data_IF_295562905600
#
_entry.id   IF_295562905600
#
_cell.length_a   1.000
_cell.length_b   1.000
_cell.length_c   1.000
_cell.angle_alpha   90.00
_cell.angle_beta   90.00
_cell.angle_gamma   90.00
#
_symmetry.space_group_name_H-M   'P 1'
#
loop_
_entity.id
_entity.type
_entity.pdbx_description
1 polymer ?
#
# COMPACT_ATOMS: atom_id res chain seq x y z
N UNK A 1 -11.68 12.10 8.58
CA UNK A 1 -12.02 11.74 7.71
C UNK A 1 -13.05 12.86 7.16
N UNK A 2 -11.88 14.19 6.46
CA UNK A 2 -12.50 15.60 6.34
C UNK A 2 -12.90 15.70 4.79
N UNK A 3 -12.98 14.66 3.86
CA UNK A 3 -12.79 14.43 2.91
C UNK A 3 -13.88 13.92 1.98
N UNK A 4 -14.67 12.94 3.05
CA UNK A 4 -15.75 12.61 3.05
C UNK A 4 -17.17 12.56 2.59
N UNK A 5 -17.75 14.31 3.21
CA UNK A 5 -18.57 14.91 3.09
C UNK A 5 -18.70 15.64 1.44
N UNK A 6 -17.42 15.75 0.72
CA UNK A 6 -17.15 16.25 -0.33
C UNK A 6 -17.93 15.82 -1.64
N UNK A 7 -18.03 14.41 -1.15
CA UNK A 7 -18.22 13.33 -2.53
C UNK A 7 -17.60 13.01 -4.04
N UNK A 8 -15.86 13.37 -2.87
CA UNK A 8 -15.04 12.88 -4.17
C UNK A 8 -14.38 11.87 -4.23
N UNK A 9 -14.44 11.04 -5.23
CA UNK A 9 -13.67 9.98 -4.82
C UNK A 9 -11.81 9.58 -4.43
N UNK A 10 -11.78 9.71 -3.07
CA UNK A 10 -10.62 9.52 -2.80
C UNK A 10 -9.78 8.32 -2.67
N UNK A 11 -8.43 7.97 -3.59
CA UNK A 11 -7.50 7.13 -3.68
C UNK A 11 -6.79 7.44 -3.18
N UNK A 12 -5.72 6.47 -2.40
CA UNK A 12 -4.51 6.24 -1.49
C UNK A 12 -2.97 5.61 -2.96
N UNK A 13 -2.15 6.11 -3.14
CA UNK A 13 -1.65 5.42 -3.77
C UNK A 13 -0.88 3.93 -3.38
N UNK A 14 -0.85 2.60 -4.11
CA UNK A 14 -0.65 1.99 -3.49
C UNK A 14 0.81 1.79 -2.31
N UNK A 15 0.71 1.15 -1.76
CA UNK A 15 1.86 1.16 -0.30
C UNK A 15 1.93 -0.59 -0.78
N UNK A 16 3.60 -0.43 -0.18
CA UNK A 16 4.08 -1.88 -0.28
C UNK A 16 5.92 -2.16 -0.65
N UNK A 17 6.02 -3.09 -1.29
CA UNK A 17 8.01 -3.43 -1.60
C UNK A 17 7.99 -2.47 -3.09
N UNK A 18 8.85 -1.49 -3.27
CA UNK A 18 9.33 -1.09 -4.24
C UNK A 18 9.45 -2.58 -5.48
N UNK A 19 9.22 -1.48 -6.84
CA UNK A 19 10.02 -3.10 -7.94
C UNK A 19 11.19 -2.67 -7.76
N UNK A 20 11.67 -4.22 -8.42
CA UNK A 20 13.21 -4.03 -7.96
C UNK A 20 13.74 -4.17 -7.04
N UNK A 21 13.24 -3.59 -5.50
CA UNK A 21 13.69 -4.13 -4.24
C UNK A 21 14.01 -5.86 -3.80
N UNK A 22 15.16 -5.80 -3.06
CA UNK A 22 15.29 -7.33 -2.57
C UNK A 22 14.42 -7.25 -0.89
N UNK A 23 13.68 -8.65 -0.34
CA UNK A 23 13.01 -8.89 -0.18
C UNK A 23 14.19 -8.81 1.51
N UNK A 24 15.20 -9.59 1.54
CA UNK A 24 16.42 -9.26 2.32
C UNK A 24 16.73 -7.89 3.10
N UNK A 25 16.54 -6.82 2.30
CA UNK A 25 16.70 -5.54 3.04
C UNK A 25 15.24 -4.50 3.48
N UNK A 26 13.89 -5.35 3.48
CA UNK A 26 12.91 -5.09 3.63
C UNK A 26 12.80 -4.90 4.93
N UNK A 27 12.07 -3.90 5.93
CA UNK A 27 11.39 -3.72 7.41
C UNK A 27 9.87 -4.40 6.73
N UNK A 28 10.07 -5.02 8.10
CA UNK A 28 8.74 -6.07 8.58
C UNK A 28 7.32 -5.05 8.38
N UNK A 29 7.59 -3.66 8.57
CA UNK A 29 6.20 -3.35 8.28
C UNK A 29 5.87 -2.89 6.93
N UNK A 30 6.61 -2.84 6.13
CA UNK A 30 6.62 -2.97 4.63
C UNK A 30 5.96 -4.28 3.95
N UNK A 31 6.86 -5.27 4.51
CA UNK A 31 5.98 -6.26 4.53
C UNK A 31 4.70 -6.72 4.73
N UNK A 32 4.34 -6.20 5.65
CA UNK A 32 3.14 -6.73 6.27
C UNK A 32 2.04 -5.73 5.74
N UNK A 33 2.25 -4.55 5.42
CA UNK A 33 1.57 -3.41 4.16
C UNK A 33 1.09 -3.98 2.72
N UNK A 34 2.19 -4.72 1.86
CA UNK A 34 1.94 -5.64 0.90
C UNK A 34 1.65 -6.58 0.96
N UNK A 35 1.33 -7.52 2.06
CA UNK A 35 0.51 -8.93 2.38
C UNK A 35 -0.52 -8.12 2.25
N UNK A 36 -1.26 -7.34 2.98
CA UNK A 36 -2.35 -6.80 3.43
C UNK A 36 -3.21 -6.49 2.36
N UNK A 37 -2.44 -5.88 1.45
CA UNK A 37 -2.78 -5.32 0.29
C UNK A 37 -2.77 -5.82 -1.00
N UNK A 38 -2.20 -6.77 -1.05
CA UNK A 38 -2.19 -8.19 -2.09
C UNK A 38 -3.50 -8.46 -2.57
N UNK A 39 -3.19 -8.26 -3.86
CA UNK A 39 -4.58 -8.73 -4.95
C UNK A 39 -4.12 -9.94 -5.81
N UNK A 40 -5.15 -10.72 -6.36
CA UNK A 40 -4.64 -11.74 -7.17
C UNK A 40 -4.51 -10.82 -8.18
N UNK A 41 -3.39 -11.65 -9.16
CA UNK A 41 -3.33 -11.17 -10.30
C UNK A 41 -4.44 -11.69 -11.64
#
# INVERSE_FOLDING_TARGET
>A
RLLKPLGIKVTRIAHGLPVGGDLEYVDEITLAKAYEGRREI
#
